data_IF_226755507593
#
_entry.id   IF_226755507593
#
_cell.length_a   1.000
_cell.length_b   1.000
_cell.length_c   1.000
_cell.angle_alpha   90.00
_cell.angle_beta   90.00
_cell.angle_gamma   90.00
#
_symmetry.space_group_name_H-M   'P 1'
#
loop_
_entity.id
_entity.type
_entity.pdbx_description
1 polymer ?
#
# COMPACT_ATOMS: atom_id res chain seq x y z
N UNK A 1 -29.53 2.86 2.18
CA UNK A 1 -28.84 3.95 2.42
C UNK A 1 -27.88 4.34 1.77
N UNK A 2 -27.66 5.60 0.83
CA UNK A 2 -26.36 5.41 0.04
C UNK A 2 -25.43 6.22 1.03
N UNK A 3 -23.98 5.40 1.07
CA UNK A 3 -23.20 5.62 2.40
C UNK A 3 -22.13 6.90 1.83
N UNK A 4 -22.03 7.04 0.43
CA UNK A 4 -21.51 8.47 0.37
C UNK A 4 -22.33 9.82 0.59
N UNK A 5 -23.69 9.32 0.50
CA UNK A 5 -24.26 10.33 1.32
C UNK A 5 -24.28 10.76 2.78
N UNK A 6 -24.21 9.32 3.74
CA UNK A 6 -24.27 9.43 4.73
C UNK A 6 -22.58 9.56 5.01
N UNK A 7 -21.85 9.61 4.38
CA UNK A 7 -20.17 10.29 4.70
C UNK A 7 -20.27 11.66 4.70
N UNK A 8 -21.09 12.44 3.76
CA UNK A 8 -21.23 13.87 3.56
C UNK A 8 -21.94 14.15 4.76
N UNK A 9 -23.01 13.32 5.28
CA UNK A 9 -23.45 14.24 6.36
C UNK A 9 -22.87 14.45 8.06
N UNK A 10 -22.10 13.11 7.85
CA UNK A 10 -20.75 13.18 8.89
C UNK A 10 -19.78 14.06 8.91
N UNK A 11 -19.34 14.81 7.78
CA UNK A 11 -18.32 15.39 7.32
C UNK A 11 -19.18 16.90 7.95
N UNK A 12 -20.34 16.71 7.30
CA UNK A 12 -21.19 18.28 7.64
C UNK A 12 -21.34 18.71 8.92
N UNK A 13 -22.39 17.68 9.19
CA UNK A 13 -23.58 17.53 10.82
C UNK A 13 -22.44 17.29 12.22
N UNK A 14 -21.57 16.71 12.00
CA UNK A 14 -21.07 16.16 12.86
C UNK A 14 -19.58 16.91 13.18
N UNK A 15 -19.25 17.95 12.42
CA UNK A 15 -18.04 19.16 12.00
C UNK A 15 -17.02 18.73 13.32
N UNK A 16 -18.78 19.61 14.74
CA UNK A 16 -18.06 20.28 15.84
C UNK A 16 -18.53 19.03 17.22
N UNK A 17 -18.99 18.01 16.88
CA UNK A 17 -19.48 16.92 17.31
C UNK A 17 -18.88 15.85 18.21
N UNK A 18 -17.78 15.21 17.00
CA UNK A 18 -16.64 14.00 17.19
C UNK A 18 -15.52 14.43 16.88
N UNK A 19 -14.10 13.85 17.12
CA UNK A 19 -12.90 14.43 16.67
C UNK A 19 -12.98 13.40 15.37
N UNK A 20 -11.73 13.90 14.96
CA UNK A 20 -11.12 13.11 13.58
C UNK A 20 -10.62 11.51 13.95
N UNK A 21 -10.61 11.55 14.74
CA UNK A 21 -10.34 9.58 15.18
C UNK A 21 -11.20 8.87 15.14
N UNK A 22 -12.22 9.37 16.06
CA UNK A 22 -14.12 9.12 15.88
C UNK A 22 -14.66 8.95 14.74
N UNK A 23 -14.24 9.85 13.80
CA UNK A 23 -14.95 10.56 12.20
C UNK A 23 -13.90 8.85 11.67
N UNK A 24 -12.61 9.02 11.71
CA UNK A 24 -11.89 8.01 10.49
C UNK A 24 -11.89 6.68 10.70
N UNK A 25 -12.30 6.50 12.01
CA UNK A 25 -12.02 5.19 13.08
C UNK A 25 -13.80 4.84 13.04
N UNK A 26 -14.76 5.42 12.53
CA UNK A 26 -16.37 5.11 12.36
C UNK A 26 -16.26 3.39 11.36
N UNK A 27 -17.30 2.71 12.12
CA UNK A 27 -17.95 1.58 10.87
C UNK A 27 -18.29 2.01 9.62
N UNK A 28 -19.04 3.50 9.58
CA UNK A 28 -19.40 4.35 8.58
C UNK A 28 -18.54 4.36 7.60
N UNK A 29 -17.30 5.04 8.15
CA UNK A 29 -16.15 5.62 7.77
C UNK A 29 -15.60 4.31 6.52
N UNK A 30 -15.23 3.77 7.53
CA UNK A 30 -14.66 2.31 7.04
C UNK A 30 -15.15 1.23 5.75
N UNK A 31 -16.87 0.85 5.79
CA UNK A 31 -17.31 0.71 5.07
C UNK A 31 -17.58 1.27 4.08
N UNK A 32 -17.14 2.74 4.33
CA UNK A 32 -16.98 3.72 2.90
C UNK A 32 -16.15 3.14 2.27
N UNK A 33 -15.29 3.40 2.67
CA UNK A 33 -13.57 3.21 2.24
C UNK A 33 -13.39 1.99 1.24
N UNK A 34 -13.93 0.95 2.18
CA UNK A 34 -14.04 -0.43 1.17
C UNK A 34 -14.76 -0.73 0.17
N UNK A 35 -16.25 0.05 0.41
CA UNK A 35 -16.77 -0.20 -0.76
C UNK A 35 -16.46 1.11 -2.00
N UNK A 36 -15.40 2.30 -1.55
CA UNK A 36 -14.64 2.92 -2.51
C UNK A 36 -13.63 1.78 -3.33
N UNK A 37 -12.97 1.56 -2.25
CA UNK A 37 -11.70 0.67 -3.30
C UNK A 37 -12.49 -0.74 -3.72
N UNK A 38 -13.46 -1.35 -4.08
CA UNK A 38 -14.03 -2.44 -4.51
C UNK A 38 -14.70 -1.42 -5.77
N UNK A 39 -15.06 -0.23 -5.77
CA UNK A 39 -15.79 0.12 -7.17
C UNK A 39 -14.50 0.70 -8.06
N UNK A 40 -13.40 1.55 -7.17
CA UNK A 40 -12.18 1.60 -8.33
C UNK A 40 -11.73 0.71 -8.70
N UNK A 41 -11.99 -0.76 -8.26
CA UNK A 41 -11.09 -1.54 -8.62
C UNK A 41 -11.89 -2.11 -9.91
N UNK A 42 -13.54 -2.34 -9.51
CA UNK A 42 -14.44 -2.66 -10.82
C UNK A 42 -13.94 -1.91 -11.70
N UNK A 43 -14.17 -0.64 -11.35
CA UNK A 43 -14.14 0.54 -12.79
C UNK A 43 -13.01 0.57 -13.67
N UNK A 44 -11.86 0.09 -12.47
CA UNK A 44 -10.52 0.18 -13.69
C UNK A 44 -10.79 -1.54 -14.22
N UNK A 45 -11.07 -2.66 -14.01
CA UNK A 45 -11.03 -3.82 -14.69
C UNK A 45 -11.98 -3.36 -16.09
N UNK A 46 -12.91 -2.69 -15.73
CA UNK A 46 -14.02 -2.06 -17.09
C UNK A 46 -13.35 -1.74 -18.05
N UNK A 47 -12.46 -1.05 -17.63
CA UNK A 47 -11.56 0.12 -18.21
C UNK A 47 -10.39 -0.25 -19.17
N UNK A 48 -9.88 -1.51 -18.42
CA UNK A 48 -8.98 -2.40 -19.14
C UNK A 48 -9.56 -3.31 -20.07
N UNK A 49 -10.25 -3.82 -19.48
CA UNK A 49 -11.23 -5.15 -20.61
C UNK A 49 -11.75 -4.29 -21.90
N UNK A 50 -12.18 -2.88 -21.67
CA UNK A 50 -12.28 -1.89 -23.24
C UNK A 50 -11.17 -1.22 -23.82
N UNK A 51 -10.36 -1.94 -23.36
CA UNK A 51 -8.75 -1.29 -23.96
C UNK A 51 -8.25 -2.49 -24.74
N UNK A 52 -9.27 -4.04 -24.37
CA UNK A 52 -8.17 -5.01 -24.90
C UNK A 52 -7.46 -5.75 -23.81
N UNK A 53 -7.18 -5.59 -23.18
CA UNK A 53 -6.77 -6.43 -21.81
C UNK A 53 -8.17 -6.68 -20.82
N UNK A 54 -7.79 -8.10 -20.65
CA UNK A 54 -9.10 -9.01 -20.07
C UNK A 54 -8.04 -9.87 -19.01
N UNK A 55 -8.83 -9.57 -17.81
CA UNK A 55 -8.44 -11.04 -16.92
C UNK A 55 -9.55 -11.80 -16.73
N UNK A 56 -9.64 -12.75 -16.49
CA UNK A 56 -10.34 -13.77 -16.69
C UNK A 56 -11.73 -13.12 -15.15
N UNK A 57 -12.56 -13.26 -15.62
CA UNK A 57 -13.96 -13.17 -14.50
C UNK A 57 -13.69 -13.78 -12.94
N UNK A 58 -12.99 -14.94 -13.00
CA UNK A 58 -12.25 -15.34 -12.06
C UNK A 58 -11.57 -15.27 -10.96
N UNK A 59 -10.44 -14.20 -11.93
CA UNK A 59 -9.08 -13.63 -11.72
C UNK A 59 -9.91 -11.93 -11.14
N UNK A 60 -10.74 -11.59 -11.65
CA UNK A 60 -11.47 -10.02 -11.07
C UNK A 60 -11.98 -10.33 -9.64
N UNK A 61 -13.15 -11.73 -9.90
CA UNK A 61 -13.59 -12.08 -8.48
C UNK A 61 -13.10 -12.25 -7.40
N UNK A 62 -12.06 -13.44 -7.58
CA UNK A 62 -10.73 -14.11 -6.51
C UNK A 62 -10.34 -12.36 -6.08
N UNK A 63 -9.80 -11.65 -6.79
CA UNK A 63 -9.23 -10.85 -6.24
C UNK A 63 -9.63 -9.61 -5.38
N UNK A 64 -11.21 -9.12 -5.85
CA UNK A 64 -12.37 -8.23 -5.05
C UNK A 64 -12.43 -8.61 -4.11
N UNK A 65 -12.72 -10.28 -4.16
CA UNK A 65 -12.54 -11.54 -2.76
C UNK A 65 -11.84 -11.18 -1.66
N UNK A 66 -10.60 -11.32 -2.14
CA UNK A 66 -9.34 -11.11 -1.45
C UNK A 66 -8.88 -10.02 -1.15
N UNK A 67 -9.74 -8.89 -1.08
CA UNK A 67 -8.51 -7.53 -0.50
C UNK A 67 -9.80 -7.09 0.39
N UNK A 68 -8.77 -6.96 1.90
CA UNK A 68 -9.27 -6.21 3.23
C UNK A 68 -8.88 -4.48 2.96
N UNK A 69 -9.79 -3.96 3.57
CA UNK A 69 -9.35 -2.53 3.86
C UNK A 69 -10.04 -1.85 5.28
N UNK A 70 -8.46 -1.37 6.03
CA UNK A 70 -8.51 -1.14 7.28
C UNK A 70 -8.41 0.37 7.32
N UNK A 71 -8.80 1.38 7.84
CA UNK A 71 -8.91 2.42 8.28
C UNK A 71 -7.89 2.45 9.51
N UNK A 72 -7.11 3.16 10.12
CA UNK A 72 -6.65 3.88 11.48
C UNK A 72 -6.29 4.73 11.69
N UNK A 73 -5.83 4.99 13.04
CA UNK A 73 -5.53 6.81 13.26
C UNK A 73 -4.18 6.47 14.27
N UNK A 74 -3.00 6.14 14.50
CA UNK A 74 -1.77 6.55 14.79
C UNK A 74 -1.05 8.13 14.41
N UNK A 75 -1.42 8.81 15.85
CA UNK A 75 -0.93 10.11 15.59
C UNK A 75 0.87 10.03 16.00
N UNK A 76 1.74 8.93 16.17
CA UNK A 76 2.81 8.89 16.78
C UNK A 76 3.70 8.51 15.51
N UNK A 77 2.77 8.35 14.49
CA UNK A 77 3.18 7.94 12.67
C UNK A 77 4.20 6.91 13.11
N UNK A 78 4.04 5.67 13.85
CA UNK A 78 4.89 4.72 13.87
C UNK A 78 4.50 3.42 12.62
N UNK A 79 2.85 3.43 11.86
CA UNK A 79 3.12 2.72 10.91
C UNK A 79 2.00 4.06 10.19
N UNK A 80 2.64 4.34 8.91
CA UNK A 80 2.01 4.56 7.78
C UNK A 80 0.78 4.17 7.12
N UNK A 81 0.51 4.67 5.52
CA UNK A 81 -0.64 3.89 5.18
C UNK A 81 0.40 2.96 4.22
N UNK A 82 -0.24 1.45 3.84
CA UNK A 82 0.82 0.71 3.13
C UNK A 82 -0.02 -0.55 2.65
N UNK A 83 -0.01 -1.06 1.40
CA UNK A 83 -0.61 -2.36 0.99
C UNK A 83 0.29 -3.73 1.29
N UNK A 84 -0.31 -4.65 1.72
CA UNK A 84 0.51 -5.58 1.58
C UNK A 84 -0.39 -7.40 1.00
N UNK A 85 0.79 -8.37 0.56
CA UNK A 85 0.05 -9.41 0.87
C UNK A 85 0.06 -10.68 1.47
N UNK A 86 -0.51 -11.67 2.20
CA UNK A 86 -0.24 -12.69 3.20
C UNK A 86 0.30 -13.77 2.03
N UNK A 87 0.51 -14.80 2.61
CA UNK A 87 1.21 -15.78 1.54
C UNK A 87 -0.23 -16.88 0.93
N UNK A 88 -1.56 -16.33 1.11
CA UNK A 88 -2.72 -17.08 0.35
C UNK A 88 -3.23 -15.99 -0.67
N UNK A 89 -2.22 -14.89 -0.90
CA UNK A 89 -2.36 -14.31 -1.85
C UNK A 89 -3.50 -13.32 -1.25
N UNK A 90 -3.79 -13.34 -0.39
CA UNK A 90 -5.10 -11.97 0.41
C UNK A 90 -4.69 -10.40 0.16
N UNK A 91 -4.69 -9.54 -0.23
CA UNK A 91 -4.53 -8.01 -0.50
C UNK A 91 -5.05 -7.54 0.92
N UNK A 92 -4.09 -6.60 1.56
CA UNK A 92 -4.65 -5.81 2.41
C UNK A 92 -4.07 -4.16 2.23
N UNK A 93 -5.07 -3.33 2.74
CA UNK A 93 -4.78 -2.05 2.19
C UNK A 93 -5.10 -1.23 3.87
N UNK A 94 -4.14 -0.90 4.56
CA UNK A 94 -3.94 -0.58 6.16
C UNK A 94 -4.09 1.35 5.63
N UNK A 95 -4.96 1.83 5.86
CA UNK A 95 -5.02 3.79 5.66
C UNK A 95 -4.31 4.35 7.87
N UNK A 96 -3.76 4.92 7.27
CA UNK A 96 -3.66 6.01 8.14
C UNK A 96 -4.00 6.86 8.20
N UNK A 97 -5.41 7.28 8.98
CA UNK A 97 -5.72 8.50 8.48
C UNK A 97 -4.71 9.74 9.39
N UNK A 98 -4.20 9.37 10.50
CA UNK A 98 -3.52 10.83 10.74
C UNK A 98 -2.00 10.23 10.46
N UNK A 99 -1.72 9.83 9.29
CA UNK A 99 -0.39 10.21 8.23
C UNK A 99 -0.25 11.94 8.33
N UNK A 100 1.03 12.32 8.20
CA UNK A 100 1.44 13.00 8.58
C UNK A 100 0.70 14.12 6.98
N UNK A 101 0.49 13.26 6.41
CA UNK A 101 0.19 14.19 4.73
C UNK A 101 -1.00 14.22 5.33
N UNK A 102 -2.27 13.60 5.23
CA UNK A 102 -3.42 14.19 6.26
C UNK A 102 -3.95 14.87 7.55
N UNK A 103 -2.63 14.86 8.12
CA UNK A 103 -2.50 16.00 9.52
C UNK A 103 -2.54 17.13 8.93
N UNK A 104 -1.65 17.23 8.39
CA UNK A 104 -1.78 18.74 7.21
C UNK A 104 -2.60 19.31 6.96
N UNK A 105 -3.71 19.23 6.48
CA UNK A 105 -4.82 19.25 5.83
C UNK A 105 -5.44 20.12 6.96
N UNK A 106 -6.11 21.68 6.15
CA UNK A 106 -6.58 22.61 7.75
C UNK A 106 -7.97 21.53 8.16
N UNK A 107 -8.42 21.17 7.25
CA UNK A 107 -10.06 20.45 8.37
C UNK A 107 -10.46 19.10 7.38
N UNK A 108 -11.46 18.71 8.18
CA UNK A 108 -11.95 17.37 8.17
C UNK A 108 -12.11 16.73 6.67
N UNK A 109 -12.47 17.93 5.59
CA UNK A 109 -13.00 17.77 4.64
C UNK A 109 -11.73 17.51 3.83
N UNK A 110 -10.81 18.82 3.72
CA UNK A 110 -8.95 18.47 3.15
C UNK A 110 -8.90 16.97 3.69
N UNK A 111 -8.58 16.87 4.84
CA UNK A 111 -7.97 15.68 5.13
C UNK A 111 -8.76 14.06 4.62
N UNK A 112 -10.03 14.24 4.45
CA UNK A 112 -10.78 12.97 3.84
C UNK A 112 -10.35 12.95 2.63
N UNK A 113 -10.30 14.64 1.82
CA UNK A 113 -9.83 14.29 0.46
C UNK A 113 -8.36 13.81 0.25
N UNK A 114 -7.19 13.91 1.47
CA UNK A 114 -6.22 13.42 0.63
C UNK A 114 -5.93 12.01 1.54
N UNK A 115 -6.78 11.27 2.48
CA UNK A 115 -7.06 10.26 2.61
C UNK A 115 -7.36 9.17 1.79
N UNK A 116 -7.87 9.99 0.72
CA UNK A 116 -8.80 9.10 -0.41
C UNK A 116 -7.45 9.44 -1.63
N UNK A 117 -6.69 9.92 -1.97
CA UNK A 117 -5.05 10.11 -2.52
C UNK A 117 -4.19 8.91 -1.96
N UNK A 118 -4.46 8.87 -0.85
CA UNK A 118 -3.69 7.85 -0.11
C UNK A 118 -4.07 6.67 -0.31
N UNK A 119 -4.96 6.50 -0.35
CA UNK A 119 -6.25 5.09 -1.14
C UNK A 119 -5.78 4.72 -2.10
N UNK A 120 -6.17 5.76 -3.38
CA UNK A 120 -5.70 5.67 -4.69
C UNK A 120 -4.42 5.10 -5.16
N UNK A 121 -3.34 5.74 -4.59
CA UNK A 121 -1.66 4.82 -4.02
C UNK A 121 -1.81 3.67 -3.78
N UNK A 122 -2.39 3.54 -3.04
CA UNK A 122 -2.38 1.81 -1.68
C UNK A 122 -2.95 1.05 -2.69
N UNK A 123 -4.06 1.60 -3.65
CA UNK A 123 -4.97 0.51 -4.76
C UNK A 123 -3.77 0.46 -5.84
N UNK A 124 -2.93 1.76 -6.23
CA UNK A 124 -1.85 1.67 -7.53
C UNK A 124 -0.86 -0.28 -6.99
N UNK A 125 -0.46 0.18 -5.97
CA UNK A 125 0.20 -1.45 -5.53
C UNK A 125 -0.33 -2.89 -5.43
N UNK A 126 -1.85 -2.69 -5.31
CA UNK A 126 -2.57 -3.71 -5.57
C UNK A 126 -2.62 -3.96 -6.87
N UNK A 127 -2.81 -3.06 -8.21
CA UNK A 127 -2.64 -3.53 -9.50
C UNK A 127 -1.43 -3.47 -9.98
N UNK A 128 -0.52 -2.95 -9.93
CA UNK A 128 1.30 -2.84 -9.74
C UNK A 128 1.62 -4.05 -9.29
N UNK A 129 2.14 -4.36 -7.84
CA UNK A 129 2.87 -4.84 -7.73
C UNK A 129 3.08 -6.53 -7.30
N UNK A 130 3.72 -7.28 -8.00
CA UNK A 130 3.76 -8.29 -7.70
C UNK A 130 4.26 -8.95 -6.41
N UNK A 131 3.95 -8.53 -5.57
CA UNK A 131 4.21 -9.25 -3.95
C UNK A 131 4.32 -10.46 -3.91
N UNK A 132 3.96 -11.71 -4.35
CA UNK A 132 4.66 -12.86 -4.41
C UNK A 132 6.38 -12.54 -4.94
N UNK A 133 6.53 -12.35 -5.98
CA UNK A 133 8.12 -12.12 -6.48
C UNK A 133 9.21 -11.04 -5.87
N UNK A 134 8.65 -9.99 -5.41
CA UNK A 134 9.26 -9.10 -4.53
C UNK A 134 9.28 -9.76 -3.29
N UNK A 135 8.71 -10.47 -2.31
CA UNK A 135 8.96 -11.44 -1.15
C UNK A 135 9.87 -12.73 -1.08
N UNK A 136 9.91 -12.96 -2.13
CA UNK A 136 10.59 -14.05 -2.73
C UNK A 136 11.85 -13.39 -2.99
N UNK A 137 12.10 -12.19 -3.48
CA UNK A 137 13.26 -11.81 -3.59
C UNK A 137 14.16 -10.93 -2.55
N UNK A 138 13.11 -10.43 -1.83
CA UNK A 138 13.71 -10.02 -0.84
C UNK A 138 14.15 -11.18 0.41
N UNK A 139 13.23 -12.07 0.43
CA UNK A 139 14.02 -13.25 1.55
C UNK A 139 15.23 -13.72 1.23
N UNK A 140 15.37 -13.93 -0.80
CA UNK A 140 16.48 -14.89 -0.92
C UNK A 140 17.82 -13.82 -0.65
N UNK A 141 17.53 -12.52 -0.68
CA UNK A 141 18.55 -11.66 -0.42
C UNK A 141 18.91 -11.73 1.33
N UNK A 142 17.79 -11.98 2.01
CA UNK A 142 18.02 -12.17 3.45
C UNK A 142 18.77 -13.18 3.54
N UNK A 143 19.04 -14.39 3.19
CA UNK A 143 19.88 -15.63 3.08
C UNK A 143 21.40 -15.32 2.03
N UNK A 144 21.57 -14.50 1.83
CA UNK A 144 22.84 -13.90 0.78
C UNK A 144 22.58 -14.60 -0.55
N UNK A 145 21.69 -14.78 -0.81
CA UNK A 145 21.46 -15.53 -2.53
C UNK A 145 20.65 -13.92 -3.36
N UNK A 146 21.56 -13.72 -4.66
CA UNK A 146 21.35 -12.91 -5.39
C UNK A 146 20.02 -13.54 -6.53
N UNK A 147 19.26 -12.58 -6.79
CA UNK A 147 18.40 -12.97 -7.43
C UNK A 147 18.01 -11.73 -8.39
N UNK A 148 17.93 -12.11 -9.99
CA UNK A 148 18.39 -13.00 -10.63
C UNK A 148 19.33 -13.26 -10.73
N UNK A 149 20.84 -12.46 -10.57
CA UNK A 149 22.00 -12.67 -10.57
C UNK A 149 23.03 -11.65 -9.65
N UNK A 150 23.89 -12.17 -9.14
CA UNK A 150 25.02 -10.79 -8.73
C UNK A 150 25.47 -10.21 -9.82
N UNK A 151 25.00 -8.76 -9.39
CA UNK A 151 25.71 -7.98 -10.29
C UNK A 151 27.55 -8.43 -10.69
N UNK A 152 27.82 -7.90 -11.91
CA UNK A 152 29.52 -8.60 -12.04
C UNK A 152 30.23 -7.31 -11.35
N UNK A 153 29.97 -6.30 -10.74
CA UNK A 153 30.44 -5.34 -10.10
C UNK A 153 30.02 -4.83 -9.22
N UNK A 154 29.92 -6.05 -8.02
CA UNK A 154 29.39 -5.15 -6.70
C UNK A 154 30.24 -4.59 -6.00
N UNK A 155 30.48 -3.74 -6.55
CA UNK A 155 32.00 -2.64 -5.69
C UNK A 155 30.86 -1.19 -5.30
N UNK A 156 31.15 -1.23 -4.32
CA UNK A 156 30.76 0.37 -3.50
C UNK A 156 31.85 1.53 -3.97
N UNK A 157 31.61 2.63 -3.94
CA UNK A 157 32.06 3.80 -3.89
C UNK A 157 33.72 3.59 -2.89
N UNK A 158 33.68 3.21 -1.77
CA UNK A 158 34.49 2.87 -1.18
C UNK A 158 35.57 1.53 -0.90
N UNK A 159 35.47 0.86 -1.92
CA UNK A 159 36.16 -0.57 -2.16
C UNK A 159 35.60 -1.51 -1.83
N UNK A 160 34.43 -1.70 -1.25
CA UNK A 160 33.66 -2.59 -0.38
C UNK A 160 32.78 -3.02 -1.68
N UNK A 161 33.44 -4.53 -1.48
CA UNK A 161 32.39 -5.68 -2.56
C UNK A 161 31.17 -5.95 -1.76
N UNK A 162 29.65 -5.94 -1.59
CA UNK A 162 28.88 -6.24 -1.12
C UNK A 162 28.54 -7.57 -1.33
N UNK A 163 28.92 -7.70 -2.47
CA UNK A 163 28.72 -9.63 -2.50
C UNK A 163 29.40 -10.39 -1.37
N UNK A 164 30.68 -10.30 -1.37
CA UNK A 164 31.46 -10.42 -0.24
C UNK A 164 30.86 -10.44 1.35
N UNK A 165 30.64 -9.44 1.76
CA UNK A 165 29.76 -8.81 2.80
C UNK A 165 28.81 -9.77 2.94
N UNK A 166 27.52 -10.10 2.29
CA UNK A 166 26.73 -10.62 2.17
C UNK A 166 26.82 -12.47 2.54
N UNK A 167 28.03 -12.71 2.17
CA UNK A 167 29.12 -14.01 2.81
C UNK A 167 29.29 -14.06 4.05
N UNK A 168 29.77 -13.15 4.46
CA UNK A 168 30.41 -12.94 5.95
C UNK A 168 29.68 -13.07 6.60
N UNK A 169 28.67 -12.69 6.71
CA UNK A 169 27.53 -12.73 8.22
C UNK A 169 25.52 -12.19 7.94
N UNK A 170 25.41 -13.12 9.02
CA UNK A 170 23.50 -12.80 8.61
C UNK A 170 23.16 -11.37 8.74
N UNK A 171 23.81 -10.52 9.96
CA UNK A 171 23.76 -8.81 9.88
C UNK A 171 23.84 -8.31 8.31
N UNK A 172 24.58 -8.56 7.86
CA UNK A 172 24.80 -7.82 6.75
C UNK A 172 23.92 -8.16 5.43
N UNK A 173 23.58 -9.61 5.25
CA UNK A 173 22.29 -9.97 4.54
C UNK A 173 20.99 -9.51 4.78
N UNK A 174 20.62 -9.51 5.64
CA UNK A 174 19.47 -8.49 6.82
C UNK A 174 19.22 -7.12 6.07
N UNK A 175 20.87 -6.31 6.58
CA UNK A 175 20.88 -4.64 6.24
C UNK A 175 20.53 -4.62 4.82
N UNK A 176 21.25 -5.58 3.38
CA UNK A 176 20.92 -5.38 2.29
C UNK A 176 19.80 -5.73 1.89
N UNK A 177 18.84 -6.57 2.32
CA UNK A 177 17.49 -7.19 2.47
C UNK A 177 17.25 -5.78 2.12
N UNK A 178 16.96 -5.35 3.35
CA UNK A 178 16.24 -3.60 3.92
C UNK A 178 16.28 -2.89 3.08
N UNK A 179 17.81 -2.84 2.82
CA UNK A 179 17.99 -1.15 2.00
C UNK A 179 17.28 -1.18 0.49
N UNK A 180 17.02 -2.90 -0.14
CA UNK A 180 16.68 -3.33 -1.16
C UNK A 180 15.14 -3.31 -1.46
N UNK A 181 14.55 -3.50 -0.29
CA UNK A 181 13.09 -3.55 0.27
C UNK A 181 12.66 -1.73 0.16
N UNK A 182 13.44 -0.84 0.44
CA UNK A 182 13.37 0.44 0.67
C UNK A 182 13.41 1.30 -0.57
N UNK A 183 14.84 0.42 -1.71
CA UNK A 183 14.98 1.48 -2.56
C UNK A 183 13.67 0.62 -3.67
N UNK A 184 13.23 -0.32 -3.53
CA UNK A 184 12.54 -1.30 -4.38
C UNK A 184 11.03 -0.57 -4.11
N UNK A 185 10.31 -0.06 -3.03
CA UNK A 185 9.74 0.36 -2.45
C UNK A 185 9.25 1.91 -3.00
N UNK A 186 10.52 3.23 -2.56
CA UNK A 186 10.04 4.27 -3.33
C UNK A 186 10.65 4.56 -4.90
N UNK A 187 10.94 3.24 -5.64
CA UNK A 187 10.83 3.20 -7.09
C UNK A 187 9.46 2.78 -7.70
N UNK A 188 8.97 2.07 -6.72
CA UNK A 188 7.59 1.45 -7.60
C UNK A 188 6.75 3.20 -6.75
N UNK A 189 6.85 3.46 -5.60
CA UNK A 189 5.93 4.72 -5.75
C UNK A 189 6.24 5.55 -6.59
N UNK A 190 7.31 5.94 -7.32
CA UNK A 190 7.45 7.16 -8.68
C UNK A 190 7.26 6.48 -9.51
N UNK A 191 6.79 4.99 -9.69
CA UNK A 191 5.93 4.35 -11.00
C UNK A 191 4.57 4.71 -10.51
N UNK A 192 4.05 4.51 -9.86
CA UNK A 192 2.56 4.46 -9.25
C UNK A 192 2.01 6.36 -9.09
N UNK A 193 2.92 7.11 -8.83
CA UNK A 193 2.40 8.44 -9.10
C UNK A 193 2.59 9.18 -10.51
#
# INVERSE_FOLDING_TARGET
MDLYKRVGELLEEYKDKITDKEFFTSNVYKQFVARKTRNILTGTFYTLERNGFSLSEYDENKLLNSIETNVHYDEQGKVGSYTHSDIMGNQFVDLNAADRDVLVQKDRVDRHLALQGVLYHEIGHILFTDFPTLRAWIHQLGRGQWFPNAPKRATSVSGINLASMMQTGPEYQKLIAKIADSIQNAGEDGYIE
#
